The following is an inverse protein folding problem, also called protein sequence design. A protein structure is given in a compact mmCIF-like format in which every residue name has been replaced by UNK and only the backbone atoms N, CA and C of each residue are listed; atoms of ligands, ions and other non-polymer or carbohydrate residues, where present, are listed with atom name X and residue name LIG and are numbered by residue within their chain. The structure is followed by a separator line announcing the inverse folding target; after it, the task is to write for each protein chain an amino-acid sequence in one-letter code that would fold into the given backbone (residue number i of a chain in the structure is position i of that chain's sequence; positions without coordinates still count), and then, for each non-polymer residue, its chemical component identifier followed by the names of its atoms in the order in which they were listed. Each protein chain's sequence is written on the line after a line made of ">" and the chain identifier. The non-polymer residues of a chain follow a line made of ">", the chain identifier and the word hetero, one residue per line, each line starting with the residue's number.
data_IF_748199402318
#
_entry.id   IF_748199402318
#
_cell.length_a   1.000
_cell.length_b   1.000
_cell.length_c   1.000
_cell.angle_alpha   90.00
_cell.angle_beta   90.00
_cell.angle_gamma   90.00
#
_symmetry.space_group_name_H-M   'P 1'
#
loop_
_entity.id
_entity.type
_entity.pdbx_description
1 polymer ?
#
# COMPACT_ATOMS: atom_id res chain seq x y z
N UNK A 1 -6.93 18.51 3.70
CA UNK A 1 -5.62 17.63 4.73
C UNK A 1 -5.32 16.66 4.23
N UNK A 2 -4.96 15.82 4.41
CA UNK A 2 -4.67 14.29 4.37
C UNK A 2 -4.88 13.89 5.61
N UNK A 3 -5.40 13.07 6.56
CA UNK A 3 -6.08 12.44 7.37
C UNK A 3 -5.21 11.39 7.47
N UNK A 4 -4.60 10.63 7.01
CA UNK A 4 -3.75 9.49 6.96
C UNK A 4 -3.15 9.10 5.40
N UNK A 5 -1.97 8.71 5.52
CA UNK A 5 -1.39 8.00 4.36
C UNK A 5 -0.64 6.62 4.12
N UNK A 6 -1.40 5.92 3.38
CA UNK A 6 -1.10 4.43 3.19
C UNK A 6 0.08 3.97 2.50
N UNK A 7 0.80 3.38 2.69
CA UNK A 7 2.23 3.28 2.06
C UNK A 7 2.06 1.36 1.52
N UNK A 8 1.86 1.03 0.56
CA UNK A 8 1.82 -0.29 0.29
C UNK A 8 2.99 -1.23 -0.14
N UNK A 9 3.04 -1.85 0.79
CA UNK A 9 4.55 -3.30 -0.07
C UNK A 9 6.06 -2.82 -0.23
N UNK A 10 6.20 -1.41 -0.21
CA UNK A 10 7.36 -0.66 -0.67
C UNK A 10 8.76 -1.73 -0.40
N UNK A 11 8.55 -2.70 -0.52
CA UNK A 11 9.86 -4.16 0.18
C UNK A 11 10.43 -3.88 -0.95
N UNK A 12 11.88 -5.02 -1.09
CA UNK A 12 12.90 -4.66 -1.98
C UNK A 12 12.67 -6.40 -2.56
N UNK A 13 11.98 -6.54 -2.28
CA UNK A 13 11.18 -8.05 -3.17
C UNK A 13 10.35 -7.19 -4.16
N UNK A 14 9.53 -6.45 -4.36
CA UNK A 14 8.53 -5.76 -4.62
C UNK A 14 9.69 -4.53 -5.65
N UNK A 15 10.78 -3.89 -5.14
CA UNK A 15 11.12 -2.79 -5.57
C UNK A 15 12.50 -3.19 -6.38
N UNK A 16 13.51 -3.96 -5.44
CA UNK A 16 14.78 -3.92 -6.34
C UNK A 16 14.91 -5.74 -6.39
N UNK A 17 14.20 -6.70 -5.70
CA UNK A 17 14.31 -8.08 -5.86
C UNK A 17 14.00 -8.52 -6.86
N UNK A 18 13.51 -10.14 -6.62
CA UNK A 18 12.47 -10.95 -7.47
C UNK A 18 12.14 -10.89 -8.32
N UNK A 19 10.91 -10.01 -7.65
CA UNK A 19 9.21 -9.61 -8.48
C UNK A 19 10.16 -7.85 -8.68
N UNK A 20 11.07 -7.32 -8.63
CA UNK A 20 11.65 -5.96 -8.93
C UNK A 20 10.90 -5.68 -10.24
N UNK A 21 10.76 -4.36 -10.35
CA UNK A 21 10.81 -3.54 -12.07
C UNK A 21 11.45 -2.28 -11.93
N UNK A 22 11.52 -1.81 -13.10
CA UNK A 22 12.35 -0.29 -13.46
C UNK A 22 11.15 0.80 -13.33
N UNK A 23 9.98 0.27 -13.19
CA UNK A 23 8.62 1.29 -12.45
C UNK A 23 8.57 1.17 -11.42
N UNK A 24 8.54 -0.01 -10.28
CA UNK A 24 8.83 0.36 -8.96
C UNK A 24 9.91 0.94 -8.25
N UNK A 25 11.14 0.71 -8.64
CA UNK A 25 12.35 1.64 -8.82
C UNK A 25 12.12 2.76 -8.96
N UNK A 26 11.39 3.36 -10.08
CA UNK A 26 11.39 5.10 -10.23
C UNK A 26 10.49 5.43 -9.70
N UNK A 27 9.57 4.99 -8.96
CA UNK A 27 8.68 6.03 -8.06
C UNK A 27 9.28 5.84 -6.59
N UNK A 28 10.04 5.06 -6.00
CA UNK A 28 10.55 4.95 -4.58
C UNK A 28 11.16 6.43 -4.10
N UNK A 29 12.30 7.63 -4.82
CA UNK A 29 12.79 8.89 -4.40
C UNK A 29 11.30 9.95 -4.33
N UNK A 30 9.93 9.42 -4.99
CA UNK A 30 8.66 10.63 -4.88
C UNK A 30 8.18 9.81 -3.65
N UNK A 31 7.90 8.29 -3.38
CA UNK A 31 7.41 7.97 -2.28
C UNK A 31 8.36 8.00 -1.03
N UNK A 32 9.46 8.11 -0.69
CA UNK A 32 10.38 8.54 0.08
C UNK A 32 9.89 9.81 0.98
N UNK A 33 9.89 10.88 -0.54
CA UNK A 33 9.91 12.62 -0.55
C UNK A 33 8.23 12.35 0.30
N UNK A 34 6.96 11.61 -0.36
CA UNK A 34 5.44 11.69 0.01
C UNK A 34 5.53 11.32 1.68
N UNK A 35 6.00 10.74 2.16
CA UNK A 35 6.54 9.98 3.39
C UNK A 35 6.97 11.38 4.38
N UNK A 36 7.90 11.75 4.14
CA UNK A 36 8.51 12.97 4.50
C UNK A 36 8.10 14.14 4.76
N UNK A 37 7.26 14.39 3.80
CA UNK A 37 6.39 15.60 3.93
C UNK A 37 5.01 15.13 4.63
N UNK A 38 4.38 14.07 4.33
CA UNK A 38 3.57 13.53 5.67
C UNK A 38 3.66 13.61 6.83
N UNK A 39 5.14 13.14 7.59
CA UNK A 39 6.04 13.45 8.82
C UNK A 39 6.01 15.03 9.25
N UNK A 40 6.02 15.46 8.26
CA UNK A 40 6.59 17.27 8.33
C UNK A 40 4.86 17.89 8.34
N UNK A 41 4.07 17.39 7.96
CA UNK A 41 2.69 17.74 8.48
C UNK A 41 2.09 17.46 9.44
N UNK A 42 2.57 16.30 10.06
CA UNK A 42 1.83 15.66 11.19
C UNK A 42 1.10 14.44 10.85
N UNK A 43 1.33 14.18 9.37
CA UNK A 43 -0.16 13.61 8.84
C UNK A 43 0.15 11.94 9.42
N UNK A 44 -0.73 10.81 10.11
CA UNK A 44 -0.26 9.74 10.63
C UNK A 44 -0.27 8.78 9.41
N UNK A 45 1.37 7.75 9.25
CA UNK A 45 1.84 7.33 8.33
C UNK A 45 1.59 5.19 8.35
N UNK A 46 0.79 5.05 7.85
CA UNK A 46 0.81 3.40 7.91
C UNK A 46 1.28 2.63 6.74
N UNK A 47 1.63 1.37 6.84
CA UNK A 47 2.57 1.08 6.09
C UNK A 47 2.08 -0.60 6.22
N UNK A 48 2.11 -1.11 5.08
CA UNK A 48 2.15 -2.97 4.60
C UNK A 48 3.10 -3.57 4.12
N UNK A 49 3.33 -4.44 4.66
CA UNK A 49 4.34 -5.73 4.81
C UNK A 49 3.96 -6.83 4.20
N UNK A 50 4.01 -7.50 2.89
CA UNK A 50 3.56 -8.69 2.41
C UNK A 50 4.59 -9.77 3.00
N UNK A 51 3.51 -10.38 3.08
CA UNK A 51 4.79 -11.41 4.39
C UNK A 51 4.05 -13.01 4.21
N UNK A 52 4.82 -13.94 3.82
CA UNK A 52 5.01 -14.90 3.68
C UNK A 52 5.69 -16.16 4.32
N UNK A 53 5.54 -17.19 4.73
CA UNK A 53 6.01 -18.22 5.45
C UNK A 53 6.89 -19.34 4.36
N UNK A 54 7.71 -19.51 5.01
CA UNK A 54 8.78 -20.72 4.33
C UNK A 54 8.09 -21.67 3.14
N UNK A 55 6.82 -22.16 3.69
CA UNK A 55 5.58 -22.88 2.82
C UNK A 55 5.31 -22.32 1.97
N UNK A 56 5.66 -20.77 1.64
CA UNK A 56 4.82 -20.33 0.42
C UNK A 56 4.58 -20.87 -0.89
N UNK A 57 5.53 -21.66 -1.69
CA UNK A 57 5.30 -22.36 -2.43
C UNK A 57 4.08 -23.71 -2.53
N UNK A 58 3.80 -24.06 -1.21
CA UNK A 58 3.00 -25.02 -0.63
C UNK A 58 1.25 -24.20 -1.01
N UNK A 59 1.65 -23.19 -0.54
CA UNK A 59 -0.18 -22.45 -0.61
C UNK A 59 -0.53 -21.98 -2.21
N UNK A 60 -1.79 -21.36 -2.01
CA UNK A 60 -2.46 -21.35 -3.38
C UNK A 60 -1.96 -20.28 -3.84
N UNK A 61 -1.37 -19.18 -3.62
CA UNK A 61 -0.84 -17.64 -4.18
C UNK A 61 0.71 -18.97 -5.00
N UNK A 62 1.11 -19.23 -4.08
CA UNK A 62 2.99 -20.24 -4.57
C UNK A 62 2.47 -20.81 -5.95
N UNK A 63 1.33 -21.34 -5.66
CA UNK A 63 0.93 -22.26 -7.19
C UNK A 63 0.69 -21.15 -8.24
N UNK A 64 0.26 -20.31 -8.13
CA UNK A 64 0.05 -19.30 -9.41
C UNK A 64 1.38 -18.09 -9.45
N UNK A 65 2.19 -18.11 -8.71
CA UNK A 65 3.38 -17.04 -8.50
C UNK A 65 4.59 -17.98 -8.14
N UNK A 66 5.05 -19.04 -8.65
CA UNK A 66 6.33 -19.75 -8.28
C UNK A 66 7.21 -19.17 -8.07
N UNK A 67 7.68 -18.06 -7.28
CA UNK A 67 8.16 -17.34 -6.88
C UNK A 67 8.35 -16.83 -5.52
N UNK A 68 9.05 -17.56 -4.71
CA UNK A 68 9.15 -17.01 -3.62
C UNK A 68 9.58 -15.95 -3.01
N UNK A 69 8.70 -14.79 -2.46
CA UNK A 69 9.17 -13.56 -2.35
C UNK A 69 8.46 -12.89 -0.76
N UNK A 70 9.27 -12.04 -0.38
CA UNK A 70 8.56 -11.35 1.28
C UNK A 70 8.47 -12.83 2.16
N UNK A 71 9.21 -13.68 2.29
CA UNK A 71 9.84 -14.86 3.35
C UNK A 71 10.29 -13.56 4.16
N UNK A 72 9.07 -13.88 5.30
CA UNK A 72 9.55 -13.40 6.64
C UNK A 72 11.05 -13.04 7.16
N UNK A 73 11.57 -12.29 7.72
CA UNK A 73 12.86 -11.84 8.00
C UNK A 73 13.76 -12.20 7.39
N UNK A 74 13.44 -12.48 5.74
CA UNK A 74 14.45 -12.48 4.55
C UNK A 74 14.55 -10.96 4.13
N UNK A 75 16.30 -11.10 3.38
CA UNK A 75 16.11 -9.22 3.33
C UNK A 75 15.29 -8.87 1.73
N UNK A 76 14.56 -9.53 1.17
CA UNK A 76 13.25 -9.05 0.66
C UNK A 76 11.93 -8.71 1.07
N UNK A 77 12.27 -9.45 2.34
CA UNK A 77 10.78 -9.18 3.16
C UNK A 77 10.78 -7.53 3.42
N UNK A 78 12.34 -6.91 3.70
CA UNK A 78 12.28 -5.33 4.26
C UNK A 78 12.47 -4.33 3.59
N UNK A 79 11.78 -3.24 3.87
CA UNK A 79 11.71 -2.70 3.27
C UNK A 79 12.81 -1.67 2.36
N UNK A 80 12.50 -1.54 1.19
CA UNK A 80 13.58 -0.44 0.40
C UNK A 80 14.23 0.27 0.79
N UNK A 81 15.59 0.02 1.40
CA UNK A 81 16.60 0.98 1.84
C UNK A 81 16.28 2.75 2.06
N UNK A 82 15.74 3.00 0.86
CA UNK A 82 15.24 4.44 0.96
C UNK A 82 14.02 4.98 1.84
N UNK A 83 13.05 4.08 1.65
CA UNK A 83 11.49 3.87 2.18
C UNK A 83 11.67 3.75 3.49
N UNK A 84 12.78 2.60 4.14
CA UNK A 84 13.63 2.28 5.33
C UNK A 84 13.83 3.47 6.38
N UNK A 85 14.66 4.40 5.45
CA UNK A 85 14.98 5.63 5.59
C UNK A 85 14.12 6.63 5.92
N UNK A 86 13.18 6.97 5.35
CA UNK A 86 11.69 8.08 5.27
C UNK A 86 11.06 7.40 6.41
N UNK A 87 11.48 6.08 7.24
CA UNK A 87 10.45 6.22 8.61
C UNK A 87 10.76 6.68 9.68
N UNK A 88 9.72 7.23 10.18
CA UNK A 88 10.20 7.63 11.55
C UNK A 88 9.53 6.91 12.64
N UNK A 89 9.52 7.94 13.81
CA UNK A 89 8.80 7.20 15.55
C UNK A 89 6.90 7.34 15.36
N UNK A 90 6.55 6.14 15.32
CA UNK A 90 4.92 6.34 15.60
C UNK A 90 4.48 5.72 14.38
N UNK A 91 5.02 5.29 13.37
CA UNK A 91 4.87 4.95 12.26
C UNK A 91 4.51 2.93 12.47
N UNK A 92 2.98 2.55 12.00
CA UNK A 92 2.21 1.22 12.19
C UNK A 92 2.88 0.81 11.16
N UNK A 93 2.76 -0.55 11.12
CA UNK A 93 3.18 -1.41 9.79
C UNK A 93 2.24 -2.64 10.34
N UNK A 94 1.39 -2.89 9.09
CA UNK A 94 0.32 -4.08 8.84
C UNK A 94 1.45 -5.21 8.02
N UNK A 95 1.76 -7.01 8.72
CA UNK A 95 1.68 -7.76 8.27
C UNK A 95 0.59 -8.20 7.27
N UNK A 96 1.14 -9.04 6.18
CA UNK A 96 -0.27 -9.19 4.92
C UNK A 96 -0.23 -10.59 4.90
N UNK A 97 -0.75 -11.66 4.96
CA UNK A 97 -0.59 -13.19 4.27
C UNK A 97 -1.56 -12.67 2.48
N UNK A 98 -1.93 -11.78 2.18
CA UNK A 98 -2.32 -11.97 1.27
C UNK A 98 -2.80 -10.21 0.50
N UNK A 99 -3.02 -9.98 -0.46
CA UNK A 99 -3.07 -9.11 -1.46
C UNK A 99 -3.76 -7.26 -1.10
N UNK A 100 -4.88 -7.44 0.08
CA UNK A 100 -5.45 -6.44 0.60
C UNK A 100 -5.62 -7.15 2.29
N UNK A 101 -5.17 -6.23 2.98
CA UNK A 101 -5.15 -6.30 4.38
C UNK A 101 -6.51 -6.34 5.38
N UNK A 102 -7.43 -6.84 5.76
CA UNK A 102 -8.67 -6.60 6.97
C UNK A 102 -7.73 -5.77 7.99
N UNK A 103 -6.60 -6.28 8.46
CA UNK A 103 -6.38 -5.55 9.77
C UNK A 103 -6.39 -4.10 9.72
N UNK A 104 -5.58 -3.89 8.11
CA UNK A 104 -5.62 -2.53 8.02
C UNK A 104 -6.86 -1.54 7.90
N UNK A 105 -7.61 -2.49 6.84
CA UNK A 105 -9.24 -1.83 7.11
C UNK A 105 -10.12 -1.90 7.95
N UNK A 106 -10.09 -2.68 9.30
CA UNK A 106 -10.56 -2.60 10.86
C UNK A 106 -9.92 -1.73 11.09
N UNK A 107 -8.26 -1.55 11.31
CA UNK A 107 -7.58 -0.23 11.83
C UNK A 107 -8.04 1.53 11.48
N UNK A 108 -8.67 1.26 9.78
CA UNK A 108 -8.71 2.86 9.50
C UNK A 108 -10.29 2.68 9.84
N UNK A 109 -11.45 2.18 10.01
CA UNK A 109 -12.11 2.02 10.34
C UNK A 109 -12.56 2.59 11.53
N UNK A 110 -11.70 1.86 12.37
CA UNK A 110 -11.95 2.37 14.08
C UNK A 110 -11.40 3.48 13.97
N UNK A 111 -10.47 4.04 13.50
CA UNK A 111 -9.86 5.76 13.63
C UNK A 111 -11.10 6.75 12.78
N UNK A 112 -12.02 6.22 11.79
CA UNK A 112 -12.65 7.10 11.82
C UNK A 112 -13.98 6.77 12.55
N UNK A 113 -14.16 6.22 13.36
CA UNK A 113 -15.01 6.10 14.60
C UNK A 113 -14.54 6.58 15.64
N UNK A 114 -13.37 6.75 16.29
CA UNK A 114 -12.76 7.60 17.36
C UNK A 114 -12.62 8.86 16.67
N UNK A 115 -12.49 9.59 15.77
CA UNK A 115 -12.85 10.39 15.08
C UNK A 115 -13.85 11.36 14.97
N UNK A 116 -15.50 9.79 15.05
CA UNK A 116 -16.30 10.70 14.82
C UNK A 116 -17.23 10.55 13.16
N UNK A 117 -16.10 9.93 12.56
CA UNK A 117 -16.23 9.97 11.14
C UNK A 117 -17.05 9.11 10.21
N UNK A 118 -18.37 9.21 11.22
CA UNK A 118 -19.47 7.79 10.42
C UNK A 118 -19.13 7.66 8.99
N UNK A 119 -19.00 6.44 8.30
CA UNK A 119 -18.55 5.93 7.54
C UNK A 119 -17.68 6.60 6.49
N UNK A 120 -16.13 7.48 7.26
CA UNK A 120 -15.64 7.72 6.74
C UNK A 120 -15.72 9.54 6.46
N UNK A 121 -16.64 10.03 6.71
CA UNK A 121 -17.11 11.36 5.99
C UNK A 121 -16.40 12.46 6.75
N UNK A 122 -15.90 13.71 5.56
CA UNK A 122 -14.17 14.06 6.21
C UNK A 122 -13.44 13.50 5.91
N UNK A 123 -13.06 12.13 5.70
CA UNK A 123 -11.55 11.78 6.24
C UNK A 123 -11.31 11.93 4.72
N UNK A 124 -9.87 12.22 4.78
CA UNK A 124 -9.03 11.77 3.33
C UNK A 124 -7.96 11.44 3.95
N UNK A 125 -7.83 9.94 2.61
CA UNK A 125 -6.90 8.80 3.37
C UNK A 125 -6.39 9.08 1.51
N UNK A 126 -4.86 8.64 1.40
CA UNK A 126 -4.11 8.70 0.47
C UNK A 126 -3.41 7.32 0.41
N UNK A 127 -3.12 6.69 -0.64
CA UNK A 127 -2.91 5.70 -0.98
C UNK A 127 -1.58 5.29 -2.19
N UNK A 128 -0.22 4.98 -1.69
CA UNK A 128 0.61 4.77 -2.65
C UNK A 128 1.37 3.26 -2.56
N UNK A 129 2.32 3.22 -3.47
CA UNK A 129 3.48 2.08 -3.32
C UNK A 129 3.19 1.04 -4.45
N UNK A 130 2.87 -0.29 -4.36
CA UNK A 130 3.17 -1.41 -5.25
C UNK A 130 2.07 -2.69 -4.61
N UNK A 131 1.57 -3.60 -5.66
CA UNK A 131 1.78 -3.19 -7.18
C UNK A 131 0.14 -2.20 -6.80
N UNK A 132 0.24 -1.24 -8.05
CA UNK A 132 -1.24 -0.69 -8.49
C UNK A 132 -2.53 -1.62 -8.38
N UNK A 133 -2.22 -2.41 -9.29
CA UNK A 133 -2.99 -3.36 -10.05
C UNK A 133 -3.10 -5.01 -9.37
N UNK A 134 -2.55 -5.25 -7.93
CA UNK A 134 -2.50 -6.28 -7.08
C UNK A 134 -3.05 -5.91 -5.69
N UNK A 135 -1.83 -5.02 -5.11
CA UNK A 135 -2.19 -5.08 -3.36
C UNK A 135 -2.70 -3.36 -3.23
N UNK A 136 -2.28 -2.47 -3.72
CA UNK A 136 -3.01 -0.59 -4.18
C UNK A 136 -4.34 -1.25 -4.12
N UNK A 137 -5.29 -1.80 -5.20
CA UNK A 137 -6.45 -1.85 -5.53
C UNK A 137 -7.05 -2.61 -4.48
N UNK A 138 -6.43 -3.75 -4.13
CA UNK A 138 -6.94 -4.40 -2.88
C UNK A 138 -7.81 -3.65 -2.09
N UNK A 139 -6.57 -2.91 -1.39
CA UNK A 139 -6.56 -2.29 0.02
C UNK A 139 -7.35 -0.80 -0.32
N UNK A 140 -7.45 -0.26 -1.03
CA UNK A 140 -8.20 0.56 -1.87
C UNK A 140 -9.81 0.18 -1.74
N UNK A 141 -10.46 -0.81 -2.04
CA UNK A 141 -11.34 -1.12 -2.61
C UNK A 141 -11.90 -1.70 -1.41
N UNK A 142 -11.18 -2.47 -0.24
CA UNK A 142 -11.54 -2.96 0.85
C UNK A 142 -11.52 -1.44 2.17
N UNK A 143 -11.16 -0.48 1.91
CA UNK A 143 -11.33 0.90 2.80
C UNK A 143 -12.41 1.17 2.07
N UNK A 144 -12.83 1.49 0.80
CA UNK A 144 -13.68 2.19 0.27
C UNK A 144 -14.69 0.99 0.47
N UNK A 145 -15.00 -0.09 0.43
CA UNK A 145 -16.21 -0.97 1.05
C UNK A 145 -16.42 -0.27 2.43
N UNK A 146 -15.47 -0.33 3.73
CA UNK A 146 -15.60 -0.17 4.95
C UNK A 146 -16.02 1.12 5.44
N UNK A 147 -15.39 2.35 4.63
CA UNK A 147 -15.94 3.88 4.50
C UNK A 147 -16.52 4.53 3.51
N UNK A 148 -17.44 4.31 2.79
CA UNK A 148 -17.48 4.97 1.97
C UNK A 148 -18.09 6.33 1.42
N UNK A 149 -18.21 7.05 2.25
CA UNK A 149 -17.86 8.44 2.46
C UNK A 149 -16.82 9.01 2.33
N UNK A 150 -15.67 8.24 2.87
CA UNK A 150 -14.44 8.96 2.52
C UNK A 150 -13.64 9.29 1.42
N UNK A 151 -12.80 10.57 1.44
CA UNK A 151 -12.06 10.61 -0.17
C UNK A 151 -10.61 9.82 0.11
N UNK A 152 -11.11 9.12 -0.77
CA UNK A 152 -9.83 8.03 -0.95
C UNK A 152 -9.30 8.51 -2.17
N UNK A 153 -7.60 8.66 -2.40
CA UNK A 153 -6.97 9.29 -2.92
C UNK A 153 -5.78 8.66 -3.40
N UNK A 154 -5.72 8.08 -4.76
CA UNK A 154 -4.26 7.49 -5.33
C UNK A 154 -3.38 7.96 -6.12
N UNK A 155 -2.40 8.80 -5.78
CA UNK A 155 -1.37 9.34 -6.72
C UNK A 155 -0.50 8.45 -7.26
N UNK A 156 -1.13 8.19 -8.73
CA UNK A 156 -0.64 7.75 -9.66
C UNK A 156 1.13 8.05 -9.94
N UNK A 157 1.97 8.73 -9.63
CA UNK A 157 3.13 8.77 -9.71
C UNK A 157 3.55 8.13 -8.60
N UNK A 158 2.79 8.08 -7.52
CA UNK A 158 3.54 7.26 -6.17
C UNK A 158 3.17 5.73 -6.79
N UNK A 159 2.64 5.62 -7.64
CA UNK A 159 2.50 3.82 -7.61
C UNK A 159 2.83 3.19 -8.94
N UNK A 160 3.30 2.17 -8.66
CA UNK A 160 3.74 1.24 -9.87
C UNK A 160 3.07 0.06 -10.29
N UNK A 161 2.53 -0.66 -11.33
CA UNK A 161 1.71 -1.88 -11.51
C UNK A 161 2.91 -3.24 -12.09
N UNK A 162 2.62 -4.03 -12.06
CA UNK A 162 3.02 -5.58 -12.47
C UNK A 162 3.50 -4.82 -14.08
N UNK A 163 2.91 -4.49 -14.44
CA UNK A 163 3.16 -3.11 -16.17
C UNK A 163 2.58 -2.32 -16.27
N UNK A 164 2.80 -1.56 -17.03
CA UNK A 164 2.00 -0.16 -17.34
C UNK A 164 0.69 0.06 -18.12
N UNK A 165 0.43 -1.05 -17.96
CA UNK A 165 -0.59 -1.51 -18.83
C UNK A 165 -2.13 -1.74 -17.79
N UNK A 166 -1.41 -2.86 -17.04
CA UNK A 166 -2.18 -2.85 -15.67
C UNK A 166 -2.13 -1.63 -14.75
N UNK A 167 -1.29 -1.07 -14.61
CA UNK A 167 -1.24 0.10 -13.64
C UNK A 167 -2.42 0.83 -13.79
N UNK A 168 -2.39 1.24 -15.99
CA UNK A 168 -3.64 1.84 -15.77
C UNK A 168 -5.09 0.93 -15.50
N UNK A 169 -5.06 0.14 -16.07
CA UNK A 169 -6.16 -0.55 -16.16
C UNK A 169 -7.17 -0.35 -14.49
N UNK A 170 -5.68 -0.77 -13.53
CA UNK A 170 -6.37 -0.69 -12.31
C UNK A 170 -6.75 0.59 -11.46
N UNK A 171 -6.05 1.68 -12.08
CA UNK A 171 -6.40 3.13 -11.97
C UNK A 171 -7.55 3.62 -12.48
N UNK A 172 -7.86 3.15 -12.77
CA UNK A 172 -9.62 2.95 -14.30
C UNK A 172 -10.29 2.78 -13.20
N UNK A 173 -10.43 1.50 -12.80
CA UNK A 173 -11.22 0.51 -11.61
C UNK A 173 -11.07 1.17 -10.52
N UNK A 174 -10.36 1.76 -10.20
CA UNK A 174 -10.39 2.25 -8.79
C UNK A 174 -11.28 3.90 -9.36
N UNK A 175 -10.67 4.82 -10.22
CA UNK A 175 -11.78 5.26 -10.58
C UNK A 175 -13.12 5.18 -10.71
N UNK A 176 -13.50 4.41 -11.30
CA UNK A 176 -15.32 3.64 -11.20
C UNK A 176 -15.60 3.29 -10.24
N UNK A 177 -14.88 3.29 -9.02
CA UNK A 177 -15.09 2.91 -7.36
C UNK A 177 -15.12 4.20 -6.94
N UNK A 178 -15.17 5.09 -7.24
CA UNK A 178 -15.34 6.69 -6.86
C UNK A 178 -13.75 6.72 -5.82
N UNK A 179 -13.00 6.24 -6.38
CA UNK A 179 -11.87 6.64 -5.48
C UNK A 179 -11.47 7.97 -6.59
N UNK A 180 -10.37 8.82 -6.24
CA UNK A 180 -9.58 10.07 -6.72
C UNK A 180 -8.41 9.77 -6.83
N UNK A 181 -7.93 9.41 -8.43
CA UNK A 181 -6.89 9.00 -8.76
C UNK A 181 -6.11 10.59 -9.39
N UNK A 182 -5.07 11.00 -8.92
CA UNK A 182 -4.04 11.93 -9.04
C UNK A 182 -3.39 12.09 -10.24
#
# INVERSE_FOLDING_TARGET
>A
MTDMLIVIDMQRDFVSGCLGSKEAQGIVPAVAARMQRAHEEGTPIVLTLDTHEEDYMETREGRFLPVAHCIRGSEGWTLEPEIGKACCRGMISFEKPTFGSTALMHHVAALAMEKGCISGRGMTIELCGVCTDICVVSNALLIKAALPEADLIVDSALCAGVTPEKHKAALETMRSCQIQVL
#
